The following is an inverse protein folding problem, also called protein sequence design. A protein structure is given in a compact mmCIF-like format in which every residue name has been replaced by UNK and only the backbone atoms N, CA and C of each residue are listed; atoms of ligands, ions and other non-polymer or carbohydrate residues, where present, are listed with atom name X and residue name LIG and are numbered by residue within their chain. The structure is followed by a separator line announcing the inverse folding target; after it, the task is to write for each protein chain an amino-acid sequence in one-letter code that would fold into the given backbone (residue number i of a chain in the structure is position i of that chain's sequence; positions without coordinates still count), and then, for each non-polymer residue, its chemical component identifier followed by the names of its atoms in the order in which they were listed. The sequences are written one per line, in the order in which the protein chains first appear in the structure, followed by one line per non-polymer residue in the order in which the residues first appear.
data_IF_760853522535
#
_entry.id   IF_760853522535
#
_cell.length_a   1.000
_cell.length_b   1.000
_cell.length_c   1.000
_cell.angle_alpha   90.00
_cell.angle_beta   90.00
_cell.angle_gamma   90.00
#
_symmetry.space_group_name_H-M   'P 1'
#
loop_
_entity.id
_entity.type
_entity.pdbx_description
1 polymer ?
#
# COMPACT_ATOMS: atom_id res chain seq x y z
N UNK A 1 -6.48 31.04 -20.37
CA UNK A 1 -6.39 30.78 -19.29
C UNK A 1 -4.89 30.48 -18.44
N UNK A 2 -4.55 31.36 -17.79
CA UNK A 2 -2.86 31.21 -17.05
C UNK A 2 -2.68 29.78 -16.37
N UNK A 3 -1.75 29.44 -17.07
CA UNK A 3 -1.49 27.84 -16.97
C UNK A 3 -1.81 27.49 -15.21
N UNK A 4 -1.05 28.39 -14.48
CA UNK A 4 -1.15 28.35 -13.16
C UNK A 4 -2.65 28.43 -12.57
N UNK A 5 -3.03 29.21 -13.08
CA UNK A 5 -5.12 29.10 -12.75
C UNK A 5 -5.47 27.57 -12.88
N UNK A 6 -4.87 27.48 -14.11
CA UNK A 6 -5.28 26.19 -14.63
C UNK A 6 -4.91 24.76 -13.80
N UNK A 7 -4.20 25.34 -12.85
CA UNK A 7 -3.69 23.88 -12.02
C UNK A 7 -4.02 24.03 -10.73
N UNK A 8 -4.37 25.62 -10.41
CA UNK A 8 -5.24 25.42 -9.02
C UNK A 8 -6.65 25.50 -9.25
N UNK A 9 -6.96 25.42 -10.36
CA UNK A 9 -8.63 24.81 -10.35
C UNK A 9 -8.90 23.49 -10.68
N UNK A 10 -7.82 22.95 -11.05
CA UNK A 10 -7.52 21.36 -11.24
C UNK A 10 -7.63 21.16 -9.63
N UNK A 11 -6.27 21.25 -8.80
CA UNK A 11 -6.40 20.94 -7.52
C UNK A 11 -7.98 20.99 -6.65
N UNK A 12 -8.49 22.11 -6.92
CA UNK A 12 -9.87 22.48 -6.29
C UNK A 12 -11.00 21.16 -6.97
N UNK A 13 -10.48 21.21 -7.92
CA UNK A 13 -12.11 20.30 -8.79
C UNK A 13 -11.75 18.66 -8.02
N UNK A 14 -9.97 17.80 -7.67
CA UNK A 14 -9.56 17.06 -6.99
C UNK A 14 -10.49 16.67 -5.85
N UNK A 15 -10.25 18.18 -5.29
CA UNK A 15 -10.72 17.88 -3.62
C UNK A 15 -12.19 18.26 -3.75
N UNK A 16 -13.12 18.47 -4.57
CA UNK A 16 -14.07 18.22 -4.79
C UNK A 16 -14.64 17.05 -4.86
N UNK A 17 -14.21 16.23 -5.95
CA UNK A 17 -13.96 15.19 -5.83
C UNK A 17 -13.49 13.93 -4.87
N UNK A 18 -13.61 14.36 -3.45
CA UNK A 18 -13.26 13.85 -2.47
C UNK A 18 -11.76 12.75 -2.72
N UNK A 19 -10.48 13.36 -3.43
CA UNK A 19 -9.44 12.29 -3.64
C UNK A 19 -8.63 12.46 -2.30
N UNK A 20 -8.03 11.68 -1.82
CA UNK A 20 -7.00 11.57 -1.03
C UNK A 20 -5.85 12.38 -0.81
N UNK A 21 -5.67 12.94 0.46
CA UNK A 21 -4.27 14.10 0.61
C UNK A 21 -2.90 13.62 -0.14
N UNK A 22 -2.95 12.12 0.08
CA UNK A 22 -1.98 11.87 -0.84
C UNK A 22 -1.95 11.78 -2.19
N UNK A 23 -3.18 11.33 -2.85
CA UNK A 23 -3.75 11.62 -4.47
C UNK A 23 -3.45 12.52 -4.96
N UNK A 24 -4.07 14.12 -4.42
CA UNK A 24 -3.47 15.16 -4.45
C UNK A 24 -2.03 16.07 -4.34
N UNK A 25 -1.14 15.72 -3.53
CA UNK A 25 0.02 15.59 -3.47
C UNK A 25 0.76 14.89 -4.16
N UNK A 26 0.66 13.94 -5.03
CA UNK A 26 1.53 12.92 -6.03
C UNK A 26 1.00 13.86 -7.53
N UNK A 27 -0.37 13.99 -7.56
CA UNK A 27 -0.52 15.00 -8.26
C UNK A 27 -0.43 16.07 -8.82
N UNK A 28 -0.14 16.65 -7.70
CA UNK A 28 0.53 18.54 -7.68
C UNK A 28 1.82 18.57 -7.67
N UNK A 29 2.39 17.29 -7.59
CA UNK A 29 3.97 17.34 -7.45
C UNK A 29 4.59 17.01 -9.02
N UNK A 30 3.69 15.67 -9.49
CA UNK A 30 3.98 15.35 -10.91
C UNK A 30 3.81 16.17 -12.04
N UNK A 31 2.42 17.24 -11.74
CA UNK A 31 2.02 18.26 -12.77
C UNK A 31 3.11 19.48 -12.60
N UNK A 32 3.26 19.79 -11.55
CA UNK A 32 4.52 20.76 -11.44
C UNK A 32 5.51 20.50 -12.21
N UNK A 33 6.34 19.11 -12.18
CA UNK A 33 7.43 18.95 -12.70
C UNK A 33 7.19 19.27 -14.22
N UNK A 34 6.23 18.39 -14.87
CA UNK A 34 5.91 18.52 -16.32
C UNK A 34 5.90 20.10 -16.75
N UNK A 35 5.28 21.54 -15.97
CA UNK A 35 5.38 22.28 -15.85
C UNK A 35 6.33 22.89 -16.18
N UNK A 36 6.88 22.80 -15.07
CA UNK A 36 8.35 23.34 -15.21
C UNK A 36 9.46 22.79 -16.31
N UNK A 37 8.76 21.31 -16.44
CA UNK A 37 9.73 21.36 -18.32
C UNK A 37 9.44 21.98 -19.16
N UNK A 38 8.30 22.10 -19.05
CA UNK A 38 7.39 22.68 -20.58
C UNK A 38 7.86 24.39 -20.67
N UNK A 39 8.57 24.34 -21.70
CA UNK A 39 8.52 25.33 -22.58
C UNK A 39 7.62 26.07 -23.58
N UNK A 40 6.93 25.67 -23.42
CA UNK A 40 5.31 26.00 -24.56
C UNK A 40 3.95 26.39 -23.96
N UNK A 41 2.83 27.07 -24.33
CA UNK A 41 2.05 27.09 -23.63
C UNK A 41 1.08 25.70 -23.89
N UNK A 42 0.35 25.13 -22.85
CA UNK A 42 -0.05 24.00 -22.92
C UNK A 42 -1.12 23.30 -23.98
N UNK A 43 -2.06 24.46 -24.52
CA UNK A 43 -2.35 24.22 -25.72
C UNK A 43 -1.58 23.58 -26.77
N UNK A 44 -0.40 24.12 -26.84
CA UNK A 44 0.79 23.65 -27.84
C UNK A 44 0.88 21.84 -27.84
N UNK A 45 0.95 21.33 -26.35
CA UNK A 45 1.28 20.24 -26.26
C UNK A 45 0.84 19.33 -26.93
N UNK A 46 1.58 18.57 -28.37
CA UNK A 46 1.44 17.51 -28.91
C UNK A 46 1.78 16.33 -28.66
N UNK A 47 1.67 15.14 -29.15
CA UNK A 47 1.84 14.40 -28.92
C UNK A 47 3.87 13.85 -28.76
N UNK A 48 4.59 14.46 -29.77
CA UNK A 48 5.68 14.78 -29.64
C UNK A 48 6.42 15.22 -28.24
N UNK A 49 5.90 16.81 -27.85
CA UNK A 49 6.40 16.84 -26.62
C UNK A 49 5.96 15.73 -25.40
N UNK A 50 5.15 15.07 -25.21
CA UNK A 50 4.96 13.86 -24.49
C UNK A 50 6.17 13.04 -24.35
N UNK A 51 6.56 12.86 -25.60
CA UNK A 51 7.68 11.84 -25.66
C UNK A 51 8.79 12.15 -25.56
N UNK A 52 9.35 13.58 -25.38
CA UNK A 52 10.76 14.30 -25.55
C UNK A 52 10.65 14.08 -24.03
N UNK A 53 9.51 14.81 -22.88
CA UNK A 53 9.00 14.72 -21.74
C UNK A 53 9.25 13.36 -20.93
N UNK A 54 9.14 11.84 -21.72
CA UNK A 54 8.99 10.75 -21.63
C UNK A 54 10.28 10.39 -21.22
N UNK A 55 11.65 10.97 -22.18
CA UNK A 55 12.89 10.78 -22.35
C UNK A 55 13.64 11.72 -21.52
N UNK A 56 13.27 12.63 -21.29
CA UNK A 56 13.54 13.51 -20.18
C UNK A 56 13.39 12.40 -18.95
N UNK A 57 12.31 12.33 -18.57
CA UNK A 57 12.23 11.35 -16.78
C UNK A 57 13.13 9.83 -17.32
N UNK A 58 13.19 9.38 -18.83
CA UNK A 58 14.17 8.48 -18.39
C UNK A 58 15.62 8.78 -18.17
N UNK A 59 15.76 9.74 -19.05
CA UNK A 59 17.32 10.40 -18.79
C UNK A 59 17.84 10.91 -17.22
N UNK A 60 16.82 11.47 -16.41
CA UNK A 60 16.76 11.38 -15.03
C UNK A 60 17.23 9.88 -14.33
N UNK A 61 16.67 9.11 -15.12
CA UNK A 61 17.09 7.79 -14.14
C UNK A 61 15.64 7.22 -13.39
N UNK A 62 14.81 7.62 -13.66
CA UNK A 62 13.24 6.86 -13.01
C UNK A 62 13.17 6.24 -13.63
N UNK A 63 12.08 5.39 -12.99
CA UNK A 63 11.88 4.08 -12.98
C UNK A 63 10.50 4.07 -13.57
N UNK A 64 10.29 2.84 -14.65
CA UNK A 64 8.96 2.77 -15.60
C UNK A 64 7.38 3.22 -14.67
N UNK A 65 7.29 2.62 -13.52
CA UNK A 65 6.09 2.94 -13.03
C UNK A 65 6.36 4.50 -12.37
N UNK A 66 7.18 4.97 -11.86
CA UNK A 66 7.30 6.65 -12.01
C UNK A 66 6.71 7.55 -12.59
N UNK A 67 7.52 6.90 -13.96
CA UNK A 67 7.29 7.96 -15.37
C UNK A 67 5.34 7.57 -15.80
N UNK A 68 4.94 6.16 -15.66
CA UNK A 68 3.66 5.95 -16.01
C UNK A 68 3.13 7.33 -14.49
N UNK A 69 3.42 7.16 -13.46
CA UNK A 69 2.44 8.32 -12.38
C UNK A 69 2.62 9.75 -13.31
N UNK A 70 3.65 9.87 -13.91
CA UNK A 70 3.98 11.33 -14.41
C UNK A 70 2.74 11.49 -15.63
N UNK A 71 2.54 10.94 -16.65
CA UNK A 71 1.87 10.34 -17.68
C UNK A 71 0.21 10.61 -17.05
N UNK A 72 0.03 9.96 -15.85
CA UNK A 72 -1.01 9.58 -15.50
C UNK A 72 -1.60 11.01 -15.01
N UNK A 73 -0.62 11.81 -14.02
CA UNK A 73 -1.32 12.62 -13.66
C UNK A 73 -1.46 14.05 -14.83
N UNK A 74 -0.51 14.07 -15.83
CA UNK A 74 -0.54 15.27 -17.20
C UNK A 74 -1.74 14.63 -17.89
N UNK A 75 -2.20 13.23 -17.89
CA UNK A 75 -3.33 12.81 -18.51
C UNK A 75 -4.38 13.37 -18.27
N UNK A 76 -4.56 12.99 -16.34
CA UNK A 76 -5.54 13.54 -15.86
C UNK A 76 -5.80 15.31 -15.82
N UNK A 77 -4.90 16.05 -15.75
CA UNK A 77 -4.77 17.23 -15.95
C UNK A 77 -5.45 17.93 -17.65
N UNK A 78 -5.38 17.17 -18.19
CA UNK A 78 -5.83 17.69 -19.63
C UNK A 78 -7.30 16.89 -19.86
N UNK A 79 -7.57 16.16 -19.32
CA UNK A 79 -9.20 15.29 -19.49
C UNK A 79 -9.76 16.16 -18.93
N UNK A 80 -9.32 17.16 -17.57
CA UNK A 80 -10.11 18.24 -16.70
C UNK A 80 -9.87 19.49 -17.53
N UNK A 81 -9.31 19.79 -18.29
CA UNK A 81 -9.12 20.79 -19.25
C UNK A 81 -10.23 21.05 -20.10
N UNK A 82 -10.45 19.75 -20.56
CA UNK A 82 -11.45 19.03 -21.87
C UNK A 82 -12.83 19.30 -21.32
N UNK A 83 -13.34 18.49 -20.45
CA UNK A 83 -14.35 18.03 -20.05
C UNK A 83 -14.94 18.91 -19.02
N UNK A 84 -13.74 19.67 -17.95
CA UNK A 84 -14.52 20.72 -16.79
C UNK A 84 -14.50 22.25 -17.47
N UNK A 85 -13.37 22.35 -18.01
CA UNK A 85 -13.06 23.52 -18.84
C UNK A 85 -13.22 24.26 -19.97
N UNK A 86 -14.14 23.03 -20.58
CA UNK A 86 -13.92 23.23 -22.08
C UNK A 86 -13.20 23.48 -23.08
N UNK A 87 -11.44 23.62 -22.65
CA UNK A 87 -10.77 24.18 -23.44
C UNK A 87 -10.81 22.83 -25.07
N UNK A 88 -10.68 23.88 -25.58
CA UNK A 88 -10.76 22.91 -27.00
C UNK A 88 -9.38 22.64 -27.80
N UNK A 89 -9.10 21.73 -26.62
CA UNK A 89 -7.45 20.87 -27.25
C UNK A 89 -7.32 19.15 -27.29
N UNK A 90 -6.51 18.79 -27.87
CA UNK A 90 -6.71 17.11 -27.42
C UNK A 90 -5.83 16.56 -26.91
N UNK A 91 -6.35 15.67 -25.69
CA UNK A 91 -5.32 15.06 -24.66
C UNK A 91 -4.64 14.25 -25.47
N UNK A 92 -2.74 15.15 -25.16
CA UNK A 92 -1.57 14.59 -25.84
C UNK A 92 -0.74 13.27 -25.20
N UNK A 93 -1.86 12.91 -24.22
CA UNK A 93 -0.97 11.84 -23.34
C UNK A 93 -1.75 10.44 -23.84
N UNK A 94 -1.58 9.59 -24.77
CA UNK A 94 -2.03 8.55 -24.92
C UNK A 94 -1.75 7.17 -24.21
N UNK A 95 -2.90 6.15 -23.92
CA UNK A 95 -2.77 5.12 -23.44
C UNK A 95 -1.43 4.61 -23.92
N UNK A 96 -0.82 4.35 -24.90
CA UNK A 96 -0.04 3.52 -25.56
C UNK A 96 1.49 4.00 -25.53
N UNK A 97 1.43 5.45 -24.83
CA UNK A 97 2.33 5.88 -24.42
C UNK A 97 3.00 5.97 -22.93
N UNK A 98 2.37 4.91 -22.09
CA UNK A 98 2.43 4.19 -20.82
C UNK A 98 3.78 3.03 -21.00
N UNK A 99 4.92 3.19 -20.66
CA UNK A 99 5.82 2.05 -20.41
C UNK A 99 5.24 0.48 -20.15
N UNK A 100 5.65 -0.37 -20.62
CA UNK A 100 5.32 -1.95 -20.13
C UNK A 100 6.03 -2.22 -18.53
N UNK A 101 5.30 -2.20 -17.54
CA UNK A 101 5.81 -2.56 -16.27
C UNK A 101 6.31 -4.05 -16.25
N UNK A 102 7.40 -4.30 -15.41
CA UNK A 102 7.43 -6.05 -15.21
C UNK A 102 6.70 -5.96 -14.02
N UNK A 103 6.32 -7.40 -13.76
CA UNK A 103 5.04 -8.09 -12.65
C UNK A 103 6.05 -8.42 -11.53
N UNK A 104 6.99 -7.84 -11.29
CA UNK A 104 7.90 -9.44 -10.00
C UNK A 104 6.40 -9.73 -9.22
N UNK A 105 6.52 -10.76 -8.90
CA UNK A 105 6.14 -11.09 -7.72
C UNK A 105 6.26 -10.60 -6.62
N UNK A 106 4.89 -10.52 -5.43
CA UNK A 106 5.00 -10.09 -4.56
C UNK A 106 6.54 -10.63 -3.61
N UNK A 107 7.30 -9.75 -2.50
CA UNK A 107 8.14 -9.93 -1.39
C UNK A 107 7.50 -10.76 -0.57
N UNK A 108 7.92 -11.63 0.40
CA UNK A 108 7.14 -11.92 1.22
C UNK A 108 8.24 -12.23 2.38
N UNK A 109 8.08 -12.50 3.52
CA UNK A 109 9.19 -13.04 4.21
C UNK A 109 8.60 -14.67 4.29
N UNK A 110 10.01 -15.14 4.05
CA UNK A 110 10.10 -16.75 4.48
C UNK A 110 9.56 -17.16 6.16
N UNK A 111 9.37 -18.16 6.48
CA UNK A 111 8.89 -18.51 7.50
C UNK A 111 10.08 -18.57 8.65
N UNK A 112 11.52 -18.88 8.33
CA UNK A 112 12.79 -18.58 9.13
C UNK A 112 13.31 -17.27 9.26
N UNK A 113 12.66 -16.49 8.28
CA UNK A 113 12.91 -15.03 8.49
C UNK A 113 12.14 -14.42 9.72
N UNK A 114 11.02 -14.57 9.80
CA UNK A 114 9.47 -13.83 10.36
C UNK A 114 10.30 -14.31 12.22
N UNK A 115 10.58 -15.29 12.65
CA UNK A 115 11.71 -15.32 14.02
C UNK A 115 12.96 -14.29 14.12
N UNK A 116 13.70 -14.92 13.03
CA UNK A 116 14.97 -13.60 12.68
C UNK A 116 14.45 -12.03 13.31
N UNK A 117 13.38 -11.45 12.55
CA UNK A 117 12.72 -10.50 12.35
C UNK A 117 12.26 -10.09 13.64
N UNK A 118 11.62 -10.39 14.62
CA UNK A 118 10.81 -10.40 16.05
C UNK A 118 11.82 -10.51 16.81
N UNK A 119 12.98 -11.44 16.86
CA UNK A 119 13.95 -12.03 17.85
C UNK A 119 14.72 -9.90 18.13
N UNK A 120 14.69 -9.36 17.28
CA UNK A 120 15.71 -8.12 17.40
C UNK A 120 14.09 -6.64 17.62
N UNK A 121 13.31 -6.97 17.98
CA UNK A 121 12.10 -6.35 18.37
C UNK A 121 12.12 -6.46 19.66
N UNK A 122 12.99 -5.46 20.24
CA UNK A 122 12.40 -4.87 21.62
C UNK A 122 11.80 -4.49 22.41
N UNK A 123 10.90 -3.31 22.08
CA UNK A 123 10.07 -2.67 22.10
C UNK A 123 8.89 -2.94 22.12
N UNK A 124 7.88 -3.24 23.27
CA UNK A 124 6.41 -4.25 23.08
C UNK A 124 5.48 -3.47 22.34
N UNK A 125 5.47 -1.92 22.10
CA UNK A 125 5.11 -1.02 21.12
C UNK A 125 5.05 -1.77 19.52
N UNK A 126 6.61 -1.89 19.20
CA UNK A 126 6.81 -1.95 17.98
C UNK A 126 6.49 -3.21 17.74
N UNK A 127 6.67 -4.26 18.96
CA UNK A 127 6.35 -5.61 18.61
C UNK A 127 4.65 -5.62 18.05
N UNK A 128 4.09 -4.80 18.96
CA UNK A 128 2.43 -4.76 18.79
C UNK A 128 1.94 -4.17 17.39
N UNK A 129 2.94 -3.39 17.28
CA UNK A 129 2.61 -2.49 15.79
C UNK A 129 2.84 -3.80 14.89
N UNK A 130 4.38 -4.53 14.67
CA UNK A 130 4.53 -5.24 13.43
C UNK A 130 3.72 -6.58 13.39
N UNK A 131 2.82 -7.39 14.85
CA UNK A 131 2.40 -8.00 14.87
C UNK A 131 0.99 -8.01 13.91
N UNK A 132 0.23 -6.89 14.51
CA UNK A 132 -0.74 -6.83 13.86
C UNK A 132 -0.93 -6.57 12.11
N UNK A 133 0.03 -6.04 11.64
CA UNK A 133 0.88 -6.01 10.05
C UNK A 133 0.73 -7.64 10.00
N UNK A 134 1.31 -8.41 10.75
CA UNK A 134 1.83 -9.44 9.60
C UNK A 134 0.58 -10.68 10.22
N UNK A 135 -0.16 -10.32 11.06
CA UNK A 135 -1.59 -11.39 11.35
C UNK A 135 -2.51 -11.16 11.03
N UNK A 136 -3.02 -9.70 11.13
CA UNK A 136 -3.69 -9.00 10.83
C UNK A 136 -3.92 -8.71 9.72
N UNK A 137 -2.86 -8.16 8.56
CA UNK A 137 -2.73 -7.82 7.66
C UNK A 137 -2.64 -5.86 7.30
N UNK A 138 -2.55 -5.65 8.61
CA UNK A 138 -2.94 -4.64 8.66
C UNK A 138 -2.00 -3.39 7.50
N UNK A 139 -2.18 -2.14 6.79
CA UNK A 139 -1.79 -1.44 5.91
C UNK A 139 -0.77 -0.38 7.83
N UNK A 140 0.48 0.43 6.91
CA UNK A 140 0.85 0.48 7.72
C UNK A 140 0.32 2.30 8.35
N UNK A 141 -0.59 2.88 7.53
CA UNK A 141 -1.54 3.96 7.66
C UNK A 141 -2.93 3.38 8.58
N UNK A 142 -3.42 2.70 8.61
CA UNK A 142 -4.34 1.58 9.24
C UNK A 142 -4.03 1.59 10.35
N UNK A 143 -2.30 0.89 10.72
CA UNK A 143 -2.26 0.96 11.77
C UNK A 143 -2.03 2.33 12.62
N UNK A 144 -1.15 2.91 12.03
CA UNK A 144 -1.07 4.89 12.71
C UNK A 144 -2.23 5.53 13.08
N UNK A 145 -3.40 4.79 12.18
CA UNK A 145 -4.61 5.77 12.71
C UNK A 145 -5.60 5.14 13.82
N UNK A 146 -5.13 4.19 13.91
CA UNK A 146 -5.50 3.05 14.93
C UNK A 146 -5.95 4.16 16.55
N UNK A 147 -7.32 3.45 17.08
CA UNK A 147 -7.65 4.22 17.76
C UNK A 147 -7.94 3.01 19.02
N UNK A 148 -7.87 3.18 19.83
CA UNK A 148 -8.61 1.76 21.52
C UNK A 148 -10.08 1.56 21.02
N UNK A 149 -11.00 1.93 20.76
CA UNK A 149 -11.85 1.88 20.68
C UNK A 149 -11.92 0.69 19.17
N UNK A 150 -11.16 0.71 18.79
CA UNK A 150 -11.17 -0.37 17.49
C UNK A 150 -10.52 -1.45 17.66
N UNK A 151 -10.43 -1.99 18.95
CA UNK A 151 -10.55 -3.01 19.96
C UNK A 151 -11.59 -3.60 20.33
N UNK A 152 -11.63 -4.83 20.29
CA UNK A 152 -12.39 -5.99 20.89
C UNK A 152 -11.76 -7.16 21.21
N UNK A 153 -11.26 -6.96 22.66
CA UNK A 153 -10.21 -7.77 23.13
C UNK A 153 -11.01 -9.24 23.52
N UNK A 154 -12.32 -8.89 24.07
CA UNK A 154 -12.92 -10.35 24.58
C UNK A 154 -13.49 -10.72 23.34
N UNK A 155 -13.74 -10.22 21.66
CA UNK A 155 -14.14 -11.32 21.01
C UNK A 155 -13.22 -11.18 19.98
N UNK A 156 -11.84 -10.75 20.35
CA UNK A 156 -10.17 -11.25 19.56
C UNK A 156 -10.52 -10.52 18.33
N UNK A 157 -11.34 -9.03 18.09
CA UNK A 157 -11.62 -8.68 16.58
C UNK A 157 -10.97 -7.19 16.75
N UNK A 158 -10.87 -7.10 15.72
CA UNK A 158 -10.30 -5.46 15.58
C UNK A 158 -10.73 -4.75 14.22
N UNK A 159 -11.76 -3.57 14.62
CA UNK A 159 -12.31 -2.42 13.90
C UNK A 159 -11.63 -1.31 13.16
N UNK A 160 -11.39 -1.90 11.34
CA UNK A 160 -10.97 -0.92 10.44
C UNK A 160 -12.08 -0.09 9.90
N UNK A 161 -11.96 0.88 10.54
CA UNK A 161 -12.72 1.91 10.24
C UNK A 161 -12.68 2.19 8.70
N UNK A 162 -11.51 2.99 8.34
CA UNK A 162 -11.34 3.91 7.36
C UNK A 162 -10.05 3.04 6.37
N UNK A 163 -10.42 1.90 5.88
CA UNK A 163 -9.80 1.15 4.83
C UNK A 163 -9.59 1.86 3.17
N UNK A 164 -8.98 1.83 2.26
CA UNK A 164 -8.52 2.11 1.07
C UNK A 164 -9.94 2.10 0.64
N UNK A 165 -10.70 3.34 0.08
CA UNK A 165 -12.04 4.13 -0.51
C UNK A 165 -12.82 3.48 0.25
N UNK A 166 -12.76 3.81 2.02
CA UNK A 166 -13.18 4.39 2.88
C UNK A 166 -14.27 2.99 3.03
N UNK A 167 -14.43 2.02 2.74
CA UNK A 167 -14.63 0.82 3.11
C UNK A 167 -14.27 0.35 4.98
N UNK A 168 -15.19 0.15 5.62
CA UNK A 168 -14.86 -0.85 7.00
C UNK A 168 -14.32 -2.45 6.78
N UNK A 169 -13.52 -2.72 7.47
CA UNK A 169 -13.63 -4.35 7.60
C UNK A 169 -13.24 -4.54 9.42
N UNK A 170 -13.79 -5.88 10.06
CA UNK A 170 -13.33 -6.28 10.30
C UNK A 170 -12.28 -7.47 10.44
N UNK A 171 -11.11 -7.17 11.26
CA UNK A 171 -9.61 -8.47 11.39
C UNK A 171 -9.55 -9.02 12.36
N UNK A 172 -9.25 -10.20 12.50
CA UNK A 172 -9.21 -10.89 13.58
C UNK A 172 -7.79 -11.19 14.18
N UNK A 173 -7.81 -11.16 15.55
CA UNK A 173 -6.59 -11.51 16.35
C UNK A 173 -5.95 -12.87 16.54
N UNK A 174 -5.08 -13.48 16.25
CA UNK A 174 -4.32 -14.34 16.39
C UNK A 174 -3.77 -14.29 17.72
N UNK A 175 -3.21 -15.69 18.84
CA UNK A 175 -3.42 -15.70 20.17
C UNK A 175 -1.78 -15.02 20.28
N UNK A 176 -0.84 -14.82 19.44
CA UNK A 176 0.66 -14.24 19.73
C UNK A 176 -0.04 -12.57 19.20
N UNK A 177 -0.71 -12.40 18.26
CA UNK A 177 -0.96 -10.89 18.18
C UNK A 177 -1.25 -10.34 19.49
N UNK A 178 -2.78 -10.98 19.89
CA UNK A 178 -3.45 -10.39 20.95
C UNK A 178 -2.51 -10.31 22.12
N UNK A 179 -1.53 -11.48 22.76
CA UNK A 179 -0.15 -11.30 23.87
C UNK A 179 0.05 -10.08 23.57
N UNK A 180 0.80 -9.63 22.67
CA UNK A 180 1.72 -8.38 21.92
C UNK A 180 0.63 -7.18 22.37
N UNK A 181 -0.20 -7.35 21.97
CA UNK A 181 -0.93 -6.06 22.01
C UNK A 181 -1.43 -6.00 23.39
N UNK A 182 -2.07 -6.96 24.42
CA UNK A 182 -1.88 -7.06 25.86
C UNK A 182 -0.46 -6.27 26.15
N UNK A 183 0.80 -6.61 26.24
CA UNK A 183 1.94 -6.48 27.10
C UNK A 183 2.14 -4.69 26.52
N UNK A 184 1.83 -4.24 25.41
CA UNK A 184 2.00 -2.71 24.89
C UNK A 184 0.53 -2.21 25.65
N UNK A 185 -0.17 -2.96 25.95
CA UNK A 185 -1.22 -1.88 26.64
C UNK A 185 -1.17 -1.70 28.02
N UNK A 186 -0.22 -2.60 28.76
CA UNK A 186 0.24 -2.29 30.13
C UNK A 186 0.97 -1.54 30.64
N UNK A 187 2.07 -1.20 29.63
CA UNK A 187 2.72 -0.37 29.25
C UNK A 187 2.15 0.94 28.80
N UNK A 188 1.34 1.40 28.60
CA UNK A 188 0.84 2.69 27.66
C UNK A 188 0.69 3.45 28.61
N UNK A 189 1.46 4.69 28.29
CA UNK A 189 0.88 5.55 30.43
C UNK A 189 -0.13 7.11 29.59
N UNK A 190 -0.54 6.87 28.42
CA UNK A 190 -1.59 8.22 27.82
C UNK A 190 -2.77 7.69 28.33
N UNK A 191 -3.51 7.41 29.30
CA UNK A 191 -5.30 6.80 29.43
C UNK A 191 -5.60 7.59 28.43
N UNK A 192 -6.04 9.15 28.45
CA UNK A 192 -6.49 10.02 27.61
C UNK A 192 -6.42 9.97 25.79
N UNK A 193 -5.39 9.62 25.59
CA UNK A 193 -5.01 9.70 24.35
C UNK A 193 -5.78 8.35 23.51
N UNK A 194 -7.03 8.90 22.37
CA UNK A 194 -7.53 8.10 21.40
C UNK A 194 -6.95 7.13 20.78
N UNK A 195 -5.34 7.46 20.11
CA UNK A 195 -4.96 6.78 19.58
C UNK A 195 -3.96 5.58 20.03
N UNK A 196 -4.22 4.26 19.50
CA UNK A 196 -3.86 3.06 20.02
C UNK A 196 -2.54 3.26 20.54
N UNK A 197 -1.42 3.35 19.11
CA UNK A 197 -0.29 3.67 19.26
C UNK A 197 0.20 4.79 19.72
N UNK A 198 1.33 4.73 20.61
CA UNK A 198 1.94 6.47 21.09
C UNK A 198 3.14 6.53 20.48
N UNK A 199 3.81 7.54 20.35
CA UNK A 199 5.26 7.71 20.41
C UNK A 199 5.93 7.60 22.01
N UNK A 200 6.84 6.90 22.09
CA UNK A 200 7.39 6.73 23.90
C UNK A 200 8.04 7.20 24.55
N UNK A 201 9.20 8.37 23.28
CA UNK A 201 10.41 9.14 23.77
C UNK A 201 10.77 10.37 23.08
N UNK A 202 10.91 11.02 23.26
CA UNK A 202 11.52 12.72 22.60
C UNK A 202 10.26 13.41 22.70
N UNK A 203 10.43 14.29 21.97
CA UNK A 203 9.14 15.60 22.17
C UNK A 203 8.18 15.08 21.83
N UNK A 204 7.31 14.19 21.19
CA UNK A 204 6.61 13.97 20.84
C UNK A 204 6.12 12.99 21.54
N UNK A 205 6.84 12.94 23.31
CA UNK A 205 5.85 11.24 23.53
C UNK A 205 4.60 11.56 24.27
N UNK A 206 4.03 10.46 24.25
CA UNK A 206 2.46 10.49 24.61
C UNK A 206 1.61 10.96 23.19
N UNK A 207 1.95 11.28 21.89
CA UNK A 207 1.33 11.75 20.96
C UNK A 207 1.06 10.06 19.70
N UNK A 208 0.27 10.43 18.98
CA UNK A 208 -0.06 8.84 18.22
C UNK A 208 1.29 8.87 16.94
N UNK A 209 1.69 7.69 16.85
CA UNK A 209 3.03 7.46 15.96
C UNK A 209 2.90 7.55 14.44
N UNK A 210 3.35 8.40 13.83
CA UNK A 210 3.04 8.45 12.56
C UNK A 210 3.39 7.49 11.59
N UNK A 211 2.98 7.19 10.48
CA UNK A 211 3.09 6.44 9.60
C UNK A 211 4.92 6.57 9.26
N UNK A 212 5.19 7.53 9.22
CA UNK A 212 7.13 7.39 8.70
C UNK A 212 7.38 7.27 10.29
N UNK A 213 6.84 7.34 11.36
CA UNK A 213 7.74 6.89 12.53
C UNK A 213 7.61 5.30 12.59
N UNK A 214 6.71 4.62 12.38
CA UNK A 214 6.53 3.21 12.30
C UNK A 214 7.63 2.47 10.85
N UNK A 215 7.76 3.18 9.93
CA UNK A 215 8.42 3.33 8.57
C UNK A 215 10.21 2.81 9.55
N UNK A 216 10.56 3.96 9.83
CA UNK A 216 11.46 3.66 10.49
C UNK A 216 12.17 3.07 11.69
N UNK A 217 10.97 2.89 12.53
CA UNK A 217 11.55 1.69 13.08
C UNK A 217 11.76 0.34 12.63
N UNK A 218 10.61 -0.02 11.54
CA UNK A 218 10.95 -1.19 10.34
C UNK A 218 12.32 -1.06 9.98
N UNK A 219 12.67 -0.42 9.41
CA UNK A 219 14.44 0.38 8.92
C UNK A 219 15.12 -0.38 9.81
N UNK A 220 14.98 0.57 11.00
CA UNK A 220 16.01 -0.11 12.16
C UNK A 220 15.60 -1.42 12.38
N UNK A 221 14.75 -2.15 12.78
CA UNK A 221 14.98 -3.51 13.10
C UNK A 221 15.04 -4.60 11.51
N UNK A 222 15.06 -4.11 10.44
CA UNK A 222 15.67 -5.10 9.13
C UNK A 222 17.23 -4.34 9.09
N UNK A 223 17.32 -3.89 9.53
CA UNK A 223 19.13 -3.41 9.59
C UNK A 223 19.80 -4.34 10.77
N UNK A 224 19.05 -4.27 12.02
CA UNK A 224 19.61 -5.47 13.02
C UNK A 224 18.95 -7.11 12.84
N UNK A 225 18.14 -7.31 12.02
CA UNK A 225 18.13 -8.68 11.46
C UNK A 225 19.02 -9.21 10.27
N UNK A 226 19.51 -7.89 9.71
CA UNK A 226 20.04 -8.11 8.53
C UNK A 226 19.50 -8.85 7.43
N UNK A 227 18.17 -8.69 7.36
CA UNK A 227 16.98 -8.76 6.45
C UNK A 227 16.78 -7.16 5.60
N UNK A 228 16.30 -7.51 4.16
CA UNK A 228 15.55 -7.11 3.31
C UNK A 228 13.92 -6.78 3.40
N UNK A 229 13.44 -6.30 4.68
CA UNK A 229 12.39 -5.91 5.14
C UNK A 229 11.44 -4.89 5.29
N UNK A 230 10.20 -4.69 4.60
CA UNK A 230 9.29 -2.79 4.58
C UNK A 230 8.38 -3.56 5.55
N UNK A 231 7.36 -2.33 5.88
CA UNK A 231 6.17 -2.51 6.77
C UNK A 231 5.22 -3.50 5.39
N UNK A 232 5.32 -3.31 3.93
CA UNK A 232 3.84 -3.60 3.21
C UNK A 232 4.94 -5.15 3.19
N UNK A 233 5.52 -5.71 3.05
CA UNK A 233 5.80 -6.79 3.23
C UNK A 233 5.34 -7.92 4.46
N UNK A 234 5.39 -7.67 5.15
CA UNK A 234 4.81 -7.81 6.48
C UNK A 234 3.26 -8.65 6.17
N UNK A 235 2.28 -7.66 5.34
CA UNK A 235 1.24 -7.57 5.12
C UNK A 235 1.12 -8.99 3.90
N UNK A 236 2.16 -8.91 2.52
CA UNK A 236 2.04 -9.73 2.56
C UNK A 236 2.51 -11.42 2.63
N UNK A 237 3.54 -11.40 3.44
CA UNK A 237 3.84 -12.81 4.31
C UNK A 237 2.70 -12.78 4.88
N UNK A 238 1.22 -12.34 5.40
CA UNK A 238 -0.05 -12.90 6.16
C UNK A 238 -0.42 -13.59 4.91
N UNK A 239 -1.03 -12.98 3.74
CA UNK A 239 -1.50 -13.22 2.87
C UNK A 239 -0.83 -14.49 2.05
N UNK A 240 0.45 -14.41 2.02
CA UNK A 240 1.16 -15.94 1.40
C UNK A 240 1.17 -16.96 2.60
N UNK A 241 0.91 -16.53 3.74
CA UNK A 241 1.35 -18.00 4.87
C UNK A 241 -0.14 -18.68 4.96
N UNK A 242 -1.92 -17.42 4.65
CA UNK A 242 -2.97 -17.60 4.70
C UNK A 242 -2.98 -18.79 3.66
N UNK A 243 -2.57 -18.32 2.61
CA UNK A 243 -3.35 -18.59 1.02
C UNK A 243 -2.42 -20.57 1.09
N UNK A 244 -0.70 -20.60 1.54
CA UNK A 244 -0.64 -21.80 1.68
C UNK A 244 -1.01 -22.83 2.39
N UNK A 245 -2.03 -22.16 3.84
CA UNK A 245 -2.93 -22.88 4.64
C UNK A 245 -4.35 -23.22 4.29
N UNK A 246 -4.34 -22.90 2.94
CA UNK A 246 -5.88 -23.32 2.24
C UNK A 246 -6.89 -22.46 2.29
N UNK A 247 -6.14 -21.29 3.06
CA UNK A 247 -7.69 -20.34 2.94
C UNK A 247 -8.28 -19.85 1.83
N UNK A 248 -9.60 -19.74 1.73
CA UNK A 248 -10.12 -19.17 0.43
C UNK A 248 -9.50 -17.70 -0.16
N UNK A 249 -9.22 -17.46 -1.39
CA UNK A 249 -8.09 -16.42 -1.90
C UNK A 249 -9.76 -15.35 -1.36
N UNK A 250 -11.03 -15.31 -1.36
CA UNK A 250 -11.87 -14.62 -1.10
C UNK A 250 -11.94 -14.48 0.48
N UNK A 251 -11.62 -15.20 1.03
CA UNK A 251 -11.48 -14.91 2.86
C UNK A 251 -10.43 -13.79 3.15
N UNK A 252 -9.38 -13.98 2.02
CA UNK A 252 -7.63 -13.12 1.97
C UNK A 252 -8.27 -11.68 1.50
N UNK A 253 -9.12 -11.87 0.53
CA UNK A 253 -9.41 -10.32 0.15
C UNK A 253 -9.99 -9.93 1.09
N UNK A 254 -11.46 -10.18 1.88
CA UNK A 254 -11.59 -9.30 2.98
C UNK A 254 -11.01 -9.34 3.74
N UNK A 255 -10.01 -10.04 4.04
CA UNK A 255 -9.13 -9.38 5.53
C UNK A 255 -8.39 -8.60 5.01
N UNK A 256 -7.81 -8.29 3.90
CA UNK A 256 -7.23 -7.36 3.79
C UNK A 256 -7.74 -5.95 3.06
N UNK A 257 -8.84 -6.40 2.41
CA UNK A 257 -9.74 -4.78 2.19
C UNK A 257 -9.55 -4.84 0.77
N UNK A 258 -8.95 -5.86 -0.25
CA UNK A 258 -8.98 -5.56 -1.47
C UNK A 258 -10.44 -5.22 -2.25
N UNK A 259 -10.45 -3.93 -2.62
CA UNK A 259 -11.34 -3.95 -3.91
C UNK A 259 -11.58 -4.47 -4.87
N UNK A 260 -10.48 -5.28 -5.00
CA UNK A 260 -10.80 -5.77 -6.84
C UNK A 260 -9.83 -7.39 -6.34
N UNK A 261 -10.33 -8.69 -6.66
CA UNK A 261 -10.13 -9.66 -6.47
C UNK A 261 -8.53 -10.32 -7.01
N UNK A 262 -8.60 -9.30 -8.20
CA UNK A 262 -7.00 -8.97 -9.01
C UNK A 262 -5.82 -8.87 -8.09
N UNK A 263 -5.86 -8.14 -7.50
CA UNK A 263 -5.02 -7.43 -6.39
C UNK A 263 -4.70 -8.51 -5.20
N UNK A 264 -5.38 -9.46 -5.07
CA UNK A 264 -5.62 -10.89 -4.13
C UNK A 264 -4.82 -11.76 -5.01
N UNK A 265 -5.33 -12.06 -5.94
CA UNK A 265 -4.40 -13.40 -7.39
C UNK A 265 -3.39 -13.36 -7.64
N UNK A 266 -2.75 -12.03 -7.27
CA UNK A 266 -1.31 -11.87 -7.16
C UNK A 266 -0.43 -13.03 -6.43
N UNK A 267 -1.25 -13.02 -4.98
CA UNK A 267 -0.30 -14.26 -4.41
C UNK A 267 -0.83 -15.63 -4.51
N UNK A 268 -1.47 -16.13 -5.68
CA UNK A 268 -1.36 -17.35 -6.41
C UNK A 268 -0.34 -17.28 -6.75
N UNK A 269 0.30 -16.29 -7.46
CA UNK A 269 1.37 -16.71 -8.01
C UNK A 269 2.76 -16.90 -7.14
N UNK A 270 2.86 -17.01 -6.09
CA UNK A 270 3.75 -16.74 -4.99
C UNK A 270 3.79 -18.23 -4.39
N UNK A 271 2.22 -18.49 -4.14
CA UNK A 271 2.36 -20.10 -3.83
C UNK A 271 2.57 -21.09 -3.96
N UNK A 272 3.92 -21.83 -4.99
CA UNK A 272 4.09 -22.50 -5.06
C UNK A 272 3.40 -24.16 -4.81
N UNK A 273 3.79 -23.92 -3.14
CA UNK A 273 3.30 -24.81 -2.44
C UNK A 273 2.13 -25.29 -2.60
N UNK A 274 0.84 -24.40 -2.79
CA UNK A 274 -0.46 -24.46 -3.09
C UNK A 274 -0.61 -25.25 -4.40
N UNK A 275 0.26 -24.47 -5.48
CA UNK A 275 -0.08 -25.50 -6.35
C UNK A 275 0.47 -26.42 -6.57
N UNK A 276 1.41 -26.85 -6.32
CA UNK A 276 2.17 -28.27 -6.23
C UNK A 276 0.82 -29.17 -5.24
N UNK A 277 0.57 -29.45 -4.17
CA UNK A 277 -0.20 -29.76 -3.58
C UNK A 277 -1.49 -30.03 -3.77
N UNK A 278 -2.01 -28.84 -4.42
CA UNK A 278 -3.20 -29.30 -5.56
C UNK A 278 -2.83 -29.95 -6.69
N UNK A 279 -2.16 -29.44 -7.49
CA UNK A 279 -1.53 -30.63 -8.41
C UNK A 279 -1.04 -32.25 -8.01
N UNK A 280 -0.40 -32.57 -7.13
CA UNK A 280 -0.07 -33.63 -7.03
C UNK A 280 -1.51 -34.37 -6.07
N UNK A 281 -2.48 -33.97 -5.48
CA UNK A 281 -3.83 -34.38 -5.57
C UNK A 281 -4.59 -34.65 -6.04
N UNK A 282 -4.90 -33.65 -7.40
CA UNK A 282 -5.73 -33.83 -8.57
C UNK A 282 -4.88 -34.98 -9.24
N UNK A 283 -4.27 -34.77 -9.59
CA UNK A 283 -2.75 -36.03 -10.34
C UNK A 283 -3.18 -37.24 -9.71
N UNK A 284 -2.74 -37.83 -8.70
CA UNK A 284 -3.37 -38.65 -7.94
C UNK A 284 -4.64 -39.60 -8.33
N UNK A 285 -5.71 -38.29 -8.06
CA UNK A 285 -6.86 -39.30 -8.81
C UNK A 285 -6.92 -39.39 -9.97
N UNK A 286 -6.07 -38.64 -10.50
CA UNK A 286 -7.04 -39.38 -12.12
C UNK A 286 -5.56 -40.44 -12.22
N UNK A 287 -4.51 -40.96 -11.81
CA UNK A 287 -3.52 -41.62 -11.93
C UNK A 287 -4.61 -43.13 -11.27
N UNK A 288 -5.13 -42.90 -10.14
CA UNK A 288 -6.05 -44.18 -9.49
C UNK A 288 -7.60 -43.99 -10.45
N UNK A 289 -7.85 -43.49 -11.39
CA UNK A 289 -9.20 -43.80 -12.15
C UNK A 289 -8.43 -44.09 -13.32
N UNK A 290 -7.13 -44.33 -13.70
CA UNK A 290 -6.11 -44.58 -15.29
C UNK A 290 -5.20 -45.67 -14.60
N UNK A 291 -5.92 -46.54 -13.59
CA UNK A 291 -4.38 -47.26 -13.66
C UNK A 291 -3.86 -48.05 -14.80
N UNK A 292 -2.96 -47.60 -15.31
CA UNK A 292 -2.59 -48.90 -16.59
C UNK A 292 -1.74 -49.51 -16.07
#
# INVERSE_FOLDING_TARGET
MGIIDAVVNYRRWLKRRNCSAHTLRTYMNTLRHFVLWLALPIEEVGPRIVQDFIDHLIARGLNPKTINCYLDSVRGFYNYLIHEEQVRIVNPVKRGYLLRLSRPLPRHLRDEEIPRLFAVINSKRDRAIFMLMLRCGLRVEEVAKMSLQALDLPRSQLFVYQGKGNKGRVVYLSPDAQRALIDYLKLRSAPRAKSLFLVDKGRCKGTAISVRGIQKRMEHYARLSGLRVCCHQLRHTMATQLLNADAALVTIQDLLGHARIRTTQRYCRVSNLKVQRDYQQAIGKVIQRHAL
#
